data_IF_960161602138
#
_entry.id   IF_960161602138
#
_cell.length_a   1.000
_cell.length_b   1.000
_cell.length_c   1.000
_cell.angle_alpha   90.00
_cell.angle_beta   90.00
_cell.angle_gamma   90.00
#
_symmetry.space_group_name_H-M   'P 1'
#
loop_
_entity.id
_entity.type
_entity.pdbx_description
1 polymer ?
#
# COMPACT_ATOMS: atom_id res chain seq x y z
N UNK A 1 29.71 -13.11 -4.12
CA UNK A 1 29.58 -12.19 -3.30
C UNK A 1 28.07 -11.54 -4.07
N UNK A 2 26.66 -11.68 -3.24
CA UNK A 2 25.74 -10.89 -3.75
C UNK A 2 25.72 -9.64 -4.42
N UNK A 3 25.79 -9.13 -5.70
CA UNK A 3 25.82 -7.69 -5.92
C UNK A 3 24.95 -7.12 -4.95
N UNK A 4 25.46 -6.20 -4.61
CA UNK A 4 24.34 -5.10 -3.76
C UNK A 4 22.88 -4.76 -4.40
N UNK A 5 21.90 -4.94 -4.29
CA UNK A 5 20.70 -4.86 -4.75
C UNK A 5 20.31 -2.88 -4.90
N UNK A 6 20.51 -2.50 -6.25
CA UNK A 6 20.30 -1.12 -6.26
C UNK A 6 18.94 -0.63 -5.37
N UNK A 7 17.68 -1.33 -5.47
CA UNK A 7 16.95 -1.44 -4.33
C UNK A 7 16.38 -2.19 -3.31
N UNK A 8 15.85 -1.68 -2.06
CA UNK A 8 15.26 -2.50 -1.19
C UNK A 8 13.44 -3.15 -1.23
N UNK A 9 13.24 -2.13 -2.14
CA UNK A 9 11.86 -2.12 -2.43
C UNK A 9 11.19 -1.50 -4.00
N UNK A 10 10.91 -1.98 -5.09
CA UNK A 10 10.23 -1.82 -5.93
C UNK A 10 9.11 -1.86 -5.77
N UNK A 11 7.95 -0.88 -6.11
CA UNK A 11 6.84 -0.94 -6.25
C UNK A 11 6.16 -0.83 -7.28
N UNK A 12 4.83 -1.59 -7.84
CA UNK A 12 4.01 -0.96 -9.84
C UNK A 12 2.69 -0.99 -9.30
N UNK A 13 2.52 -0.15 -9.71
CA UNK A 13 0.66 0.52 -9.70
C UNK A 13 0.65 1.54 -10.57
N UNK A 14 -0.70 2.20 -10.41
CA UNK A 14 -1.30 3.31 -10.99
C UNK A 14 -0.72 5.09 -9.97
N UNK A 15 0.17 5.99 -10.50
CA UNK A 15 -0.14 7.19 -9.47
C UNK A 15 -1.69 7.84 -9.57
N UNK A 16 -2.25 8.36 -9.04
CA UNK A 16 -3.55 9.19 -9.07
C UNK A 16 -2.85 11.13 -8.38
N UNK A 17 -3.61 11.74 -9.29
CA UNK A 17 -4.35 12.77 -8.76
C UNK A 17 -5.14 13.02 -7.73
N UNK A 18 -5.06 13.03 -6.02
CA UNK A 18 -6.28 13.79 -5.51
C UNK A 18 -6.88 14.94 -5.53
N UNK A 19 -7.99 15.66 -5.37
CA UNK A 19 -8.51 16.36 -5.12
C UNK A 19 -9.29 16.55 -4.43
N UNK A 20 -9.31 17.49 -3.31
CA UNK A 20 -10.03 17.69 -1.89
C UNK A 20 -10.52 19.18 -1.92
N UNK A 21 -11.76 19.35 -1.68
CA UNK A 21 -12.21 20.57 -1.05
C UNK A 21 -11.76 20.95 0.07
N UNK A 22 -11.65 21.82 0.43
CA UNK A 22 -11.19 22.65 1.91
C UNK A 22 -11.45 21.51 2.66
N UNK A 23 -10.93 21.75 3.76
CA UNK A 23 -11.55 21.05 5.52
C UNK A 23 -13.00 21.87 5.81
N UNK A 24 -13.85 20.75 5.88
CA UNK A 24 -15.59 20.81 6.01
C UNK A 24 -16.39 21.81 5.21
N UNK A 25 -15.47 21.35 3.55
CA UNK A 25 -16.26 22.44 2.71
C UNK A 25 -17.04 20.85 1.94
N UNK A 26 -17.82 21.12 1.28
CA UNK A 26 -18.47 19.84 0.23
C UNK A 26 -17.88 20.15 -1.23
N UNK A 27 -17.62 19.02 -1.65
CA UNK A 27 -17.15 18.95 -3.64
C UNK A 27 -17.94 19.83 -4.44
N UNK A 28 -19.63 19.59 -3.54
CA UNK A 28 -20.63 20.34 -5.24
C UNK A 28 -20.92 21.50 -4.63
N UNK A 29 -20.09 22.34 -3.68
CA UNK A 29 -20.18 23.81 -3.40
C UNK A 29 -18.94 24.63 -3.40
N UNK A 30 -17.47 23.89 -2.57
CA UNK A 30 -16.55 25.04 -2.71
C UNK A 30 -16.02 24.69 -3.75
N UNK A 31 -15.26 26.24 -4.10
CA UNK A 31 -14.85 26.89 -5.09
C UNK A 31 -12.92 26.44 -5.47
N UNK A 32 -12.58 25.96 -4.05
CA UNK A 32 -11.01 25.53 -4.05
C UNK A 32 -10.81 23.97 -4.11
N UNK A 33 -10.04 23.44 -4.71
CA UNK A 33 -9.48 22.07 -4.41
C UNK A 33 -7.95 22.33 -3.97
N UNK A 34 -7.36 21.30 -3.32
CA UNK A 34 -6.35 20.70 -2.63
C UNK A 34 -5.87 19.68 -3.59
N UNK A 35 -4.71 19.99 -4.35
CA UNK A 35 -4.11 18.73 -5.12
C UNK A 35 -3.42 17.85 -3.79
N UNK A 36 -3.09 16.73 -4.24
CA UNK A 36 -2.16 15.61 -3.45
C UNK A 36 -1.97 14.64 -4.68
N UNK A 37 -0.73 13.92 -4.06
CA UNK A 37 -0.88 12.79 -5.24
C UNK A 37 -0.73 11.77 -4.27
N UNK A 38 -1.44 10.48 -4.87
CA UNK A 38 -1.54 9.13 -4.27
C UNK A 38 -1.39 8.12 -4.78
N UNK A 39 -1.89 6.91 -4.72
CA UNK A 39 -1.89 5.43 -5.05
C UNK A 39 -1.40 4.29 -4.03
N UNK A 40 -2.25 3.18 -4.01
CA UNK A 40 -1.60 2.30 -3.01
C UNK A 40 -0.28 2.20 -3.05
N UNK A 41 0.03 1.57 -4.18
CA UNK A 41 1.49 0.98 -4.31
C UNK A 41 2.19 2.13 -3.82
N UNK A 42 2.11 3.65 -4.43
CA UNK A 42 3.03 4.82 -4.15
C UNK A 42 3.04 4.85 -2.64
N UNK A 43 2.19 4.80 -2.11
CA UNK A 43 1.62 5.00 -0.36
C UNK A 43 2.70 4.49 0.52
N UNK A 44 2.71 2.91 -0.47
CA UNK A 44 3.99 1.52 0.43
C UNK A 44 5.05 1.95 -0.03
N UNK A 45 5.59 2.08 -1.28
CA UNK A 45 6.86 2.91 -1.36
C UNK A 45 7.39 4.28 -0.77
N UNK A 46 6.29 5.23 -0.56
CA UNK A 46 6.92 6.59 -0.16
C UNK A 46 7.00 6.08 1.64
N UNK A 47 6.13 5.11 2.14
CA UNK A 47 6.20 4.79 3.63
C UNK A 47 7.68 3.68 3.88
N UNK A 48 7.86 3.34 3.21
CA UNK A 48 9.24 2.55 3.16
C UNK A 48 10.69 3.39 3.06
N UNK A 49 10.24 4.32 1.97
CA UNK A 49 11.57 5.48 1.49
C UNK A 49 11.52 5.92 2.99
N UNK A 50 10.52 6.57 3.80
CA UNK A 50 10.58 7.56 4.84
C UNK A 50 10.98 6.79 6.38
N UNK A 51 11.18 5.38 6.54
CA UNK A 51 11.62 4.64 7.43
C UNK A 51 13.01 4.55 6.60
N UNK A 52 13.33 4.93 5.35
CA UNK A 52 15.03 4.80 5.49
C UNK A 52 15.42 3.67 4.64
N UNK A 53 14.75 3.00 4.03
CA UNK A 53 14.98 2.36 2.60
C UNK A 53 14.88 2.76 1.92
N UNK A 54 15.63 2.35 0.35
CA UNK A 54 15.68 2.66 -0.79
C UNK A 54 14.75 1.91 -1.57
N UNK A 55 13.58 2.98 -2.45
CA UNK A 55 12.83 2.72 -2.79
C UNK A 55 12.92 3.01 -4.13
N UNK A 56 12.34 2.37 -5.08
CA UNK A 56 11.84 2.96 -6.64
C UNK A 56 10.05 2.54 -6.80
N UNK A 57 9.61 2.99 -8.05
CA UNK A 57 8.74 3.31 -8.62
C UNK A 57 8.25 2.95 -10.33
N UNK A 58 7.63 1.87 -10.57
CA UNK A 58 7.07 1.74 -11.60
C UNK A 58 6.43 2.17 -11.88
N UNK A 59 5.45 2.94 -12.75
CA UNK A 59 4.16 3.71 -13.44
C UNK A 59 4.29 3.89 -14.65
N UNK A 60 3.44 4.74 -15.23
CA UNK A 60 3.41 5.19 -16.57
C UNK A 60 2.46 6.62 -16.18
N UNK A 61 3.07 7.59 -16.39
CA UNK A 61 2.61 9.34 -15.98
C UNK A 61 2.86 10.40 -17.56
N UNK A 62 1.92 10.82 -17.26
CA UNK A 62 1.45 11.71 -18.80
C UNK A 62 2.95 12.84 -18.70
N UNK A 63 3.36 13.35 -19.79
CA UNK A 63 4.46 14.03 -20.27
C UNK A 63 4.31 15.53 -19.94
N UNK A 64 3.85 16.06 -19.23
CA UNK A 64 2.90 17.36 -19.07
C UNK A 64 2.92 18.12 -17.33
N UNK A 65 2.72 19.01 -17.31
CA UNK A 65 2.93 19.63 -15.74
C UNK A 65 2.21 19.01 -14.90
N UNK A 66 1.26 18.28 -14.81
CA UNK A 66 0.55 17.20 -13.87
C UNK A 66 1.50 16.00 -13.68
N UNK A 67 1.97 15.25 -14.52
CA UNK A 67 3.14 14.62 -14.81
C UNK A 67 4.14 14.61 -13.69
N UNK A 68 4.95 16.17 -14.13
CA UNK A 68 6.24 16.51 -13.36
C UNK A 68 5.75 16.85 -12.11
N UNK A 69 4.39 17.17 -11.38
CA UNK A 69 3.81 17.35 -10.24
C UNK A 69 3.87 16.08 -9.38
N UNK A 70 3.43 14.99 -10.03
CA UNK A 70 4.08 13.41 -9.65
C UNK A 70 5.42 13.26 -9.49
N UNK A 71 6.00 13.18 -10.42
CA UNK A 71 7.44 13.10 -10.47
C UNK A 71 7.92 14.05 -9.32
N UNK A 72 7.96 14.74 -9.00
CA UNK A 72 8.41 15.88 -7.83
C UNK A 72 8.51 15.29 -6.46
N UNK A 73 6.99 14.72 -6.71
CA UNK A 73 6.70 14.28 -5.37
C UNK A 73 6.92 13.07 -5.05
N UNK A 74 8.02 11.97 -5.85
CA UNK A 74 8.14 10.78 -5.44
C UNK A 74 9.66 11.46 -4.87
N UNK A 75 10.78 12.55 -5.81
CA UNK A 75 11.51 12.97 -5.40
C UNK A 75 11.75 13.58 -4.01
N UNK A 76 10.21 14.12 -3.48
CA UNK A 76 10.26 14.64 -2.65
C UNK A 76 9.92 13.75 -1.18
N UNK A 77 9.79 12.42 -1.59
CA UNK A 77 9.40 11.83 -0.56
C UNK A 77 11.10 10.64 -0.93
N UNK A 78 12.09 10.86 -1.60
CA UNK A 78 13.19 9.95 -1.81
C UNK A 78 13.02 8.80 -2.67
N UNK A 79 11.79 8.69 -3.04
CA UNK A 79 11.53 7.72 -4.35
C UNK A 79 11.89 7.43 -5.72
N UNK A 80 13.01 6.86 -6.16
CA UNK A 80 13.73 6.55 -7.29
C UNK A 80 12.17 6.73 -8.38
N UNK A 81 12.64 7.74 -9.33
CA UNK A 81 11.88 7.43 -10.81
C UNK A 81 12.72 7.05 -12.23
N UNK A 82 13.24 6.24 -11.86
CA UNK A 82 14.38 5.81 -13.00
C UNK A 82 13.65 4.48 -13.89
N UNK A 83 12.14 4.19 -13.19
CA UNK A 83 11.37 3.24 -13.78
C UNK A 83 9.68 3.86 -14.22
N UNK A 84 9.73 5.10 -13.87
CA UNK A 84 8.63 6.28 -14.47
C UNK A 84 8.57 6.81 -15.51
N UNK A 85 8.09 5.68 -16.40
CA UNK A 85 7.79 6.28 -18.23
C UNK A 85 6.69 7.12 -18.14
N UNK A 86 7.52 8.03 -19.28
CA UNK A 86 6.63 8.95 -20.05
C UNK A 86 5.66 8.88 -21.16
N UNK A 87 4.32 9.12 -21.12
CA UNK A 87 3.71 8.81 -21.71
C UNK A 87 3.27 10.15 -22.80
N UNK A 88 3.56 10.56 -23.80
CA UNK A 88 4.03 11.04 -24.64
C UNK A 88 2.90 11.48 -25.76
N UNK A 89 1.61 10.33 -25.83
CA UNK A 89 0.23 10.92 -25.82
C UNK A 89 -0.36 12.28 -25.74
N UNK A 90 -1.10 12.60 -26.84
CA UNK A 90 -2.05 13.52 -26.89
C UNK A 90 -3.11 14.18 -25.87
N UNK A 91 -3.34 12.68 -25.41
CA UNK A 91 -4.39 12.39 -24.43
C UNK A 91 -4.12 11.80 -23.07
N UNK A 92 -2.78 12.03 -22.83
CA UNK A 92 -2.06 11.60 -22.08
C UNK A 92 -2.35 12.02 -20.45
N UNK A 93 -2.87 11.21 -19.43
CA UNK A 93 -2.98 12.05 -18.07
C UNK A 93 -3.25 10.96 -16.55
N UNK A 94 -3.02 11.44 -15.75
CA UNK A 94 -3.41 11.04 -14.38
C UNK A 94 -4.47 10.56 -14.59
N UNK A 95 -5.11 9.24 -13.23
CA UNK A 95 -6.16 9.17 -13.33
C UNK A 95 -6.46 10.20 -11.74
N UNK A 96 -7.52 10.44 -11.73
CA UNK A 96 -7.84 11.21 -10.81
C UNK A 96 -8.89 10.98 -9.98
N UNK A 97 -8.83 11.14 -9.02
CA UNK A 97 -9.63 10.78 -7.60
C UNK A 97 -10.19 12.14 -6.89
N UNK A 98 -11.63 12.38 -6.75
CA UNK A 98 -12.03 13.45 -5.77
C UNK A 98 -12.20 13.13 -4.10
N UNK A 99 -11.79 13.69 -3.08
CA UNK A 99 -12.11 13.01 -1.90
C UNK A 99 -12.90 14.13 -0.93
N UNK A 100 -13.80 14.04 -0.49
CA UNK A 100 -14.62 14.53 0.24
C UNK A 100 -14.66 14.26 1.93
N UNK A 101 -13.68 14.93 2.75
CA UNK A 101 -13.87 14.46 4.51
C UNK A 101 -15.08 14.65 4.71
N UNK A 102 -15.44 14.41 6.26
CA UNK A 102 -16.86 14.77 6.50
C UNK A 102 -16.64 13.73 8.35
N UNK A 103 -17.45 15.07 9.00
CA UNK A 103 -17.53 14.68 10.66
C UNK A 103 -19.06 13.86 10.43
N UNK A 104 -18.89 13.55 12.11
CA UNK A 104 -20.39 13.02 11.87
C UNK A 104 -21.50 13.49 12.01
N UNK A 105 -23.00 13.62 12.07
CA UNK A 105 -23.35 12.05 11.21
C UNK A 105 -22.72 11.81 10.06
N UNK A 106 -22.15 13.24 8.82
CA UNK A 106 -21.87 12.65 7.74
C UNK A 106 -21.07 11.35 7.42
N UNK A 107 -20.93 11.48 6.11
CA UNK A 107 -20.30 10.04 5.86
C UNK A 107 -18.63 10.86 4.89
N UNK A 108 -17.37 10.23 4.56
CA UNK A 108 -17.20 10.54 3.46
C UNK A 108 -17.14 10.46 2.26
N UNK A 109 -16.68 10.79 1.21
CA UNK A 109 -17.11 10.34 -0.64
C UNK A 109 -16.25 10.16 -0.81
N UNK A 110 -16.00 9.43 -1.96
CA UNK A 110 -14.75 9.39 -2.84
C UNK A 110 -15.56 9.06 -4.32
N UNK A 111 -14.65 10.03 -5.15
CA UNK A 111 -15.75 10.04 -7.02
C UNK A 111 -14.36 9.65 -7.40
N UNK A 112 -14.26 8.60 -8.71
CA UNK A 112 -12.95 8.52 -9.45
C UNK A 112 -13.59 8.80 -10.93
N UNK A 113 -12.59 9.26 -11.58
CA UNK A 113 -12.29 9.77 -12.73
C UNK A 113 -10.76 9.23 -12.93
N UNK A 114 -10.41 7.66 -13.23
CA UNK A 114 -9.55 7.71 -13.80
C UNK A 114 -9.31 6.61 -15.18
N UNK A 115 -10.19 6.52 -15.84
CA UNK A 115 -10.48 6.12 -17.01
C UNK A 115 -9.58 6.55 -17.93
N UNK A 116 -8.38 6.06 -18.67
CA UNK A 116 -7.80 5.85 -20.10
C UNK A 116 -6.42 6.84 -19.02
N UNK A 117 -6.33 6.65 -17.73
CA UNK A 117 -4.70 7.07 -17.44
C UNK A 117 -3.55 6.44 -18.27
N UNK A 118 -2.68 7.39 -18.30
CA UNK A 118 -1.52 6.68 -18.82
C UNK A 118 -0.93 5.09 -17.80
N UNK A 119 -0.96 4.97 -17.04
CA UNK A 119 -0.71 3.99 -16.22
C UNK A 119 -1.38 2.70 -16.74
N UNK A 120 -2.46 2.77 -17.17
CA UNK A 120 -2.98 1.50 -17.98
C UNK A 120 -2.49 1.18 -19.51
N UNK A 121 -1.67 2.23 -19.67
CA UNK A 121 -1.27 1.53 -21.14
C UNK A 121 0.33 1.19 -20.98
N UNK A 122 0.98 0.50 -19.54
CA UNK A 122 2.31 0.21 -19.05
C UNK A 122 1.70 -1.44 -19.84
N UNK A 123 2.93 -1.96 -20.40
CA UNK A 123 3.23 -2.77 -20.85
C UNK A 123 4.73 -3.35 -20.71
N UNK A 124 4.99 -4.71 -20.61
CA UNK A 124 6.20 -5.70 -19.89
C UNK A 124 7.35 -4.90 -21.10
N UNK A 125 7.29 -4.85 -22.12
CA UNK A 125 7.92 -4.52 -23.08
C UNK A 125 8.97 -3.43 -23.04
N UNK A 126 8.04 -2.32 -22.20
CA UNK A 126 8.85 -1.17 -21.80
C UNK A 126 9.54 -1.02 -20.79
N UNK A 127 9.71 -2.51 -20.00
CA UNK A 127 10.40 -2.62 -18.89
C UNK A 127 11.48 -2.98 -19.07
N UNK A 128 12.60 -2.50 -18.97
CA UNK A 128 14.18 -3.32 -18.87
C UNK A 128 13.86 -4.50 -18.59
N UNK A 129 14.88 -5.34 -18.96
CA UNK A 129 14.99 -6.99 -17.83
C UNK A 129 15.77 -6.52 -16.74
N UNK A 130 16.83 -5.76 -16.38
CA UNK A 130 17.60 -5.82 -15.66
C UNK A 130 17.03 -5.38 -14.54
N UNK A 131 15.29 -4.52 -14.52
CA UNK A 131 14.85 -4.30 -13.53
C UNK A 131 14.59 -5.14 -12.27
N UNK A 132 13.97 -6.40 -13.10
CA UNK A 132 13.94 -7.77 -12.06
C UNK A 132 14.83 -8.05 -11.48
N UNK A 133 16.14 -7.91 -11.11
CA UNK A 133 17.43 -8.22 -10.63
C UNK A 133 17.81 -7.05 -9.90
N UNK A 134 17.48 -6.20 -9.79
CA UNK A 134 17.21 -4.66 -8.93
C UNK A 134 16.67 -4.56 -7.82
N UNK A 135 16.18 -5.34 -7.38
CA UNK A 135 15.75 -5.14 -6.05
C UNK A 135 15.57 -6.14 -5.14
N UNK A 136 15.70 -6.20 -3.54
CA UNK A 136 15.35 -7.11 -2.75
C UNK A 136 13.51 -7.50 -2.82
N UNK A 137 13.34 -6.98 -2.92
CA UNK A 137 11.23 -7.18 -2.67
C UNK A 137 10.71 -6.68 -3.99
N UNK A 138 9.66 -6.87 -4.35
CA UNK A 138 8.60 -6.13 -4.85
C UNK A 138 7.21 -6.08 -4.60
N UNK A 139 6.33 -5.10 -4.80
CA UNK A 139 5.33 -4.68 -4.13
C UNK A 139 3.94 -4.26 -5.21
N UNK A 140 2.94 -4.86 -5.55
CA UNK A 140 2.09 -4.34 -5.93
C UNK A 140 0.46 -5.03 -5.31
N UNK A 141 -0.56 -4.67 -5.63
CA UNK A 141 -2.01 -4.65 -5.10
C UNK A 141 -2.99 -5.34 -6.03
N UNK A 142 -3.66 -5.96 -5.64
CA UNK A 142 -5.16 -6.09 -6.47
C UNK A 142 -6.09 -5.24 -7.05
N UNK A 143 -5.24 -3.53 -6.73
CA UNK A 143 -6.31 -2.37 -7.25
C UNK A 143 -5.30 -2.47 -8.74
N UNK A 144 -3.97 -2.86 -8.79
CA UNK A 144 -3.42 -2.49 -10.02
C UNK A 144 -4.13 -3.59 -11.01
N UNK A 145 -4.09 -4.82 -10.41
CA UNK A 145 -4.70 -5.88 -11.27
C UNK A 145 -6.30 -5.81 -11.77
N UNK A 146 -7.02 -5.07 -10.89
CA UNK A 146 -8.36 -4.97 -11.01
C UNK A 146 -8.71 -3.76 -12.42
N UNK A 147 -7.68 -2.76 -12.89
CA UNK A 147 -7.57 -1.88 -13.55
C UNK A 147 -7.46 -2.69 -15.07
N UNK A 148 -7.46 -3.52 -15.27
CA UNK A 148 -7.40 -4.75 -16.45
C UNK A 148 -6.61 -4.19 -17.57
N UNK A 149 -6.72 -4.74 -18.87
CA UNK A 149 -5.94 -4.73 -19.86
C UNK A 149 -4.29 -4.68 -19.57
N UNK A 150 -3.73 -3.38 -20.55
CA UNK A 150 -2.45 -4.32 -20.28
C UNK A 150 -1.39 -4.32 -19.23
N UNK A 151 -2.03 -3.19 -18.04
CA UNK A 151 -1.29 -2.87 -16.63
C UNK A 151 -1.22 -4.11 -16.15
N UNK A 152 -2.41 -4.57 -16.07
CA UNK A 152 -2.94 -6.04 -15.30
C UNK A 152 -1.90 -7.55 -16.03
N UNK A 153 -1.55 -7.45 -17.11
CA UNK A 153 -0.59 -8.84 -17.14
C UNK A 153 0.67 -8.57 -17.12
N UNK A 154 0.90 -6.82 -17.20
CA UNK A 154 1.99 -6.36 -17.03
C UNK A 154 2.51 -6.60 -15.21
N UNK A 155 1.93 -6.53 -14.77
CA UNK A 155 1.71 -7.05 -13.30
C UNK A 155 1.94 -8.22 -13.09
N UNK A 156 1.04 -8.86 -13.74
CA UNK A 156 1.15 -10.73 -13.47
C UNK A 156 2.40 -10.95 -13.85
N UNK A 157 2.60 -10.39 -15.04
CA UNK A 157 4.26 -10.78 -15.68
C UNK A 157 5.33 -10.40 -14.55
N UNK A 158 5.30 -9.33 -14.07
CA UNK A 158 6.45 -8.84 -13.61
C UNK A 158 6.02 -9.27 -12.25
N UNK A 159 4.96 -10.00 -11.66
CA UNK A 159 5.22 -10.84 -9.91
C UNK A 159 5.84 -11.68 -10.09
N UNK A 160 5.91 -12.80 -11.34
CA UNK A 160 6.60 -14.08 -11.86
C UNK A 160 8.12 -14.00 -12.29
N UNK A 161 8.21 -12.76 -12.38
CA UNK A 161 9.64 -12.54 -13.61
C UNK A 161 10.62 -12.09 -11.93
N UNK A 162 9.83 -10.97 -10.98
CA UNK A 162 10.96 -10.58 -9.86
C UNK A 162 10.58 -11.71 -9.14
N UNK A 163 9.79 -12.72 -8.77
CA UNK A 163 9.83 -13.99 -7.97
C UNK A 163 10.85 -14.75 -8.27
N UNK A 164 11.20 -15.03 -9.97
CA UNK A 164 11.90 -16.12 -10.13
C UNK A 164 13.53 -15.38 -10.37
N UNK A 165 13.35 -14.51 -10.44
CA UNK A 165 14.53 -13.50 -10.13
C UNK A 165 15.37 -13.10 -8.80
N UNK A 166 14.52 -14.30 -7.95
CA UNK A 166 14.87 -14.01 -6.80
C UNK A 166 14.57 -13.19 -5.40
N UNK A 167 13.71 -11.93 -5.85
CA UNK A 167 12.85 -10.92 -5.08
C UNK A 167 11.88 -11.46 -4.46
N UNK A 168 11.88 -11.13 -3.13
CA UNK A 168 10.66 -11.39 -2.13
C UNK A 168 9.43 -10.48 -2.89
N UNK A 169 8.31 -11.36 -2.80
CA UNK A 169 7.23 -10.87 -3.31
C UNK A 169 5.70 -10.40 -2.24
N UNK A 170 5.72 -9.06 -2.78
CA UNK A 170 4.64 -8.64 -1.65
C UNK A 170 3.29 -8.75 -2.61
N UNK A 171 2.30 -8.90 -1.91
CA UNK A 171 1.10 -8.59 -2.67
C UNK A 171 -0.70 -7.83 -1.09
N UNK A 172 -1.15 -7.50 -1.86
CA UNK A 172 -2.29 -6.82 -0.89
C UNK A 172 -3.00 -6.79 -1.40
N UNK A 173 -3.98 -8.01 -1.24
CA UNK A 173 -5.46 -7.99 -2.13
C UNK A 173 -6.11 -6.54 -2.29
N UNK A 174 -6.18 -5.77 -1.80
CA UNK A 174 -6.91 -4.32 -1.60
C UNK A 174 -7.91 -4.29 -2.64
N UNK A 175 -8.97 -5.29 -2.06
CA UNK A 175 -10.07 -5.56 -2.60
C UNK A 175 -11.29 -4.33 -3.12
N UNK A 176 -11.64 -3.91 -4.22
CA UNK A 176 -12.61 -2.69 -4.64
C UNK A 176 -13.89 -3.43 -5.51
N UNK A 177 -15.19 -3.22 -4.40
CA UNK A 177 -16.42 -3.69 -5.75
C UNK A 177 -16.51 -2.93 -6.68
N UNK A 178 -15.92 -1.61 -6.30
CA UNK A 178 -16.14 -0.76 -8.12
C UNK A 178 -15.50 -0.94 -9.26
N UNK A 179 -14.07 -1.98 -8.71
CA UNK A 179 -13.51 -1.53 -9.71
C UNK A 179 -13.76 -3.54 -10.81
N UNK A 180 -13.83 -4.60 -9.68
CA UNK A 180 -14.31 -5.84 -9.95
C UNK A 180 -15.21 -6.63 -9.29
N UNK A 181 -15.50 -7.51 -9.65
CA UNK A 181 -16.37 -8.63 -8.93
C UNK A 181 -15.45 -9.47 -7.89
N UNK A 182 -16.10 -9.92 -6.77
CA UNK A 182 -15.34 -11.18 -6.12
C UNK A 182 -14.80 -12.70 -6.93
N UNK A 183 -15.23 -13.16 -7.91
CA UNK A 183 -15.22 -13.72 -8.50
C UNK A 183 -13.98 -13.67 -9.79
N UNK A 184 -13.75 -12.27 -10.60
CA UNK A 184 -12.91 -12.10 -11.08
C UNK A 184 -11.22 -11.85 -9.97
N UNK A 185 -11.86 -11.21 -8.79
CA UNK A 185 -10.56 -10.66 -8.17
C UNK A 185 -10.19 -12.10 -7.78
N UNK A 186 -10.80 -13.13 -7.24
CA UNK A 186 -10.24 -14.39 -7.18
C UNK A 186 -9.59 -15.22 -8.33
N UNK A 187 -10.16 -15.11 -9.58
CA UNK A 187 -9.29 -15.73 -10.63
C UNK A 187 -8.41 -14.81 -10.91
N UNK A 188 -8.33 -13.57 -10.76
CA UNK A 188 -6.57 -12.91 -11.18
C UNK A 188 -5.82 -13.26 -9.90
N UNK A 189 -5.92 -12.94 -8.54
CA UNK A 189 -5.16 -13.21 -8.06
C UNK A 189 -4.38 -14.91 -7.61
N UNK A 190 -5.80 -15.50 -7.64
CA UNK A 190 -5.14 -17.22 -7.64
C UNK A 190 -3.92 -17.36 -9.22
N UNK A 191 -4.01 -16.53 -10.28
CA UNK A 191 -2.78 -16.43 -10.98
C UNK A 191 -1.96 -16.32 -10.58
N UNK A 192 -1.38 -15.25 -9.18
CA UNK A 192 -0.37 -14.62 -8.78
C UNK A 192 -0.08 -15.78 -6.94
N UNK A 193 -0.94 -15.85 -6.61
CA UNK A 193 -0.39 -16.43 -5.48
C UNK A 193 0.91 -17.25 -5.45
N UNK A 194 0.94 -18.35 -6.11
CA UNK A 194 2.25 -19.04 -6.50
C UNK A 194 3.79 -18.70 -6.23
N UNK A 195 3.71 -17.28 -6.81
CA UNK A 195 4.51 -15.86 -6.25
C UNK A 195 5.06 -15.59 -5.73
N UNK A 196 3.49 -15.31 -4.73
CA UNK A 196 3.38 -14.34 -3.49
C UNK A 196 4.68 -14.81 -2.26
N UNK A 197 5.51 -13.81 -1.65
CA UNK A 197 5.65 -14.41 -0.04
C UNK A 197 4.99 -13.48 0.67
N UNK A 198 4.53 -12.50 0.83
CA UNK A 198 4.13 -11.46 1.77
C UNK A 198 3.07 -11.51 1.52
N UNK A 199 1.55 -12.06 2.04
CA UNK A 199 0.21 -11.65 1.50
C UNK A 199 -0.80 -10.85 2.55
N UNK A 200 -1.16 -10.09 1.92
CA UNK A 200 -2.10 -9.41 3.06
C UNK A 200 -3.44 -9.44 2.31
N UNK A 201 -4.23 -9.80 3.20
CA UNK A 201 -5.46 -9.85 3.02
C UNK A 201 -6.64 -9.58 4.49
N UNK A 202 -7.56 -9.27 4.47
CA UNK A 202 -8.72 -8.84 5.35
C UNK A 202 -9.58 -10.41 5.32
N UNK A 203 -10.09 -10.45 7.11
CA UNK A 203 -11.01 -11.49 7.39
C UNK A 203 -11.88 -11.65 5.93
N UNK A 204 -12.56 -10.27 5.97
CA UNK A 204 -13.85 -10.50 5.12
C UNK A 204 -13.51 -10.79 3.20
N UNK A 205 -12.77 -10.18 3.09
CA UNK A 205 -12.06 -10.69 1.74
C UNK A 205 -11.33 -11.99 1.34
N UNK A 206 -10.89 -12.90 2.88
CA UNK A 206 -10.85 -13.68 2.49
C UNK A 206 -11.82 -15.03 2.66
N UNK A 207 -12.77 -14.17 3.42
CA UNK A 207 -14.00 -15.55 3.64
C UNK A 207 -14.81 -15.10 2.40
N UNK A 208 -15.34 -14.17 1.67
CA UNK A 208 -16.32 -14.12 0.94
C UNK A 208 -15.50 -14.08 -0.72
N UNK A 209 -14.35 -13.63 -0.90
CA UNK A 209 -13.37 -13.36 -1.81
C UNK A 209 -13.04 -14.77 -2.45
N UNK A 210 -12.03 -15.32 -0.83
CA UNK A 210 -11.49 -16.63 -1.24
C UNK A 210 -12.55 -18.17 -0.69
N UNK A 211 -13.40 -17.91 -0.11
CA UNK A 211 -14.39 -18.89 0.19
C UNK A 211 -13.82 -19.25 1.69
N UNK A 212 -12.81 -18.83 2.52
CA UNK A 212 -11.88 -19.66 3.47
C UNK A 212 -12.77 -19.98 4.53
N UNK A 213 -12.75 -20.41 5.29
CA UNK A 213 -13.62 -20.68 7.09
C UNK A 213 -12.64 -20.90 8.07
N UNK A 214 -13.86 -21.19 8.66
CA UNK A 214 -13.08 -21.22 10.25
C UNK A 214 -12.70 -19.62 10.61
N UNK A 215 -11.52 -19.06 11.68
CA UNK A 215 -11.82 -18.00 12.06
C UNK A 215 -10.72 -17.46 11.62
N UNK A 216 -10.23 -16.26 11.84
CA UNK A 216 -9.10 -15.34 11.13
C UNK A 216 -7.81 -16.40 11.06
N UNK A 217 -7.35 -17.27 12.16
CA UNK A 217 -6.08 -17.76 12.27
C UNK A 217 -6.00 -19.16 11.35
N UNK A 218 -7.69 -19.87 11.07
CA UNK A 218 -7.39 -20.73 10.39
C UNK A 218 -7.42 -20.33 8.74
N UNK A 219 -8.00 -18.96 8.67
CA UNK A 219 -8.54 -18.76 7.35
C UNK A 219 -6.42 -18.40 6.79
N UNK A 220 -6.06 -17.83 8.00
CA UNK A 220 -4.32 -17.31 6.81
C UNK A 220 -3.81 -18.75 7.24
N UNK A 221 -3.69 -19.39 7.99
CA UNK A 221 -2.84 -20.92 7.99
C UNK A 221 -2.74 -21.22 6.46
N UNK A 222 -4.73 -21.39 6.21
CA UNK A 222 -4.89 -21.96 5.08
C UNK A 222 -4.63 -21.73 3.77
N UNK A 223 -3.95 -20.27 3.76
CA UNK A 223 -3.44 -19.70 2.48
C UNK A 223 -1.73 -20.43 2.72
N UNK A 224 -1.45 -20.87 3.26
CA UNK A 224 0.33 -21.12 3.59
C UNK A 224 -0.07 -22.47 3.08
N UNK A 225 -0.65 -23.45 3.38
CA UNK A 225 -1.12 -24.57 3.10
C UNK A 225 -1.15 -24.82 1.84
N UNK A 226 -1.85 -23.65 1.06
CA UNK A 226 -2.58 -23.84 -0.74
C UNK A 226 -1.33 -23.25 -1.56
N UNK A 227 -0.32 -22.38 -0.77
CA UNK A 227 0.76 -20.98 -1.90
C UNK A 227 1.71 -21.25 -0.79
N UNK A 228 2.92 -21.56 -1.38
CA UNK A 228 4.26 -21.02 -0.72
C UNK A 228 4.59 -19.79 -0.34
N UNK A 229 3.51 -19.15 0.79
CA UNK A 229 3.59 -17.78 1.30
C UNK A 229 4.12 -18.21 2.56
N UNK A 230 4.75 -17.41 2.79
CA UNK A 230 5.56 -17.21 3.85
C UNK A 230 5.09 -16.25 5.17
N UNK A 231 4.20 -15.24 4.49
CA UNK A 231 4.11 -14.48 5.86
C UNK A 231 2.42 -14.07 5.64
N UNK A 232 1.34 -14.63 6.14
CA UNK A 232 0.06 -13.80 5.82
C UNK A 232 -0.21 -12.69 6.80
N UNK A 233 -0.90 -11.30 6.57
CA UNK A 233 -0.87 -10.52 7.20
C UNK A 233 -2.41 -9.59 7.41
N UNK A 234 -3.19 -9.79 8.54
CA UNK A 234 -4.59 -9.20 8.29
C UNK A 234 -4.91 -7.94 9.43
N UNK A 235 -5.50 -6.94 9.30
CA UNK A 235 -5.72 -5.97 10.11
C UNK A 235 -7.17 -5.79 10.41
N UNK A 236 -7.41 -5.25 11.47
CA UNK A 236 -8.80 -5.25 12.21
C UNK A 236 -8.88 -2.97 12.28
N UNK A 237 -9.33 -2.82 12.02
CA UNK A 237 -10.08 -1.30 12.25
C UNK A 237 -11.48 -1.68 12.54
N UNK A 238 -11.51 -1.12 14.35
CA UNK A 238 -13.23 -0.52 14.68
C UNK A 238 -13.15 0.90 14.54
N UNK A 239 -14.44 1.34 13.93
CA UNK A 239 -14.46 3.10 13.23
C UNK A 239 -15.65 3.42 14.78
N UNK A 240 -15.15 4.14 15.70
CA UNK A 240 -16.25 4.90 17.02
C UNK A 240 -16.71 5.88 15.87
N UNK A 241 -16.45 6.53 15.30
CA UNK A 241 -16.74 7.72 14.54
C UNK A 241 -16.12 8.00 13.39
N UNK A 242 -16.34 8.92 12.50
CA UNK A 242 -15.44 9.24 11.16
C UNK A 242 -14.13 10.07 11.82
N UNK A 243 -13.97 10.07 12.97
CA UNK A 243 -12.57 10.80 13.72
C UNK A 243 -12.33 10.16 14.76
N UNK A 244 -12.53 8.86 15.00
CA UNK A 244 -11.94 8.33 16.30
C UNK A 244 -11.87 6.58 15.97
N UNK A 245 -10.44 5.97 15.91
CA UNK A 245 -10.37 4.43 15.04
C UNK A 245 -9.97 4.18 16.32
N UNK A 246 -9.87 2.79 16.15
CA UNK A 246 -8.86 1.76 17.11
C UNK A 246 -8.14 0.89 15.75
N UNK A 247 -7.08 0.44 15.58
CA UNK A 247 -6.41 -0.17 14.86
C UNK A 247 -5.61 -1.09 15.58
N UNK A 248 -5.08 -2.44 14.86
CA UNK A 248 -4.75 -3.89 15.19
C UNK A 248 -4.18 -4.33 13.91
N UNK A 249 -3.59 -5.33 13.95
CA UNK A 249 -3.48 -6.45 13.50
C UNK A 249 -2.63 -7.94 13.57
N UNK A 250 -2.98 -8.63 13.03
CA UNK A 250 -1.75 -10.23 12.94
C UNK A 250 -1.38 -10.61 12.22
N UNK A 251 -0.08 -11.11 12.13
CA UNK A 251 0.65 -11.44 11.53
C UNK A 251 0.96 -12.74 11.76
N UNK A 252 0.84 -13.87 10.86
CA UNK A 252 1.44 -15.41 10.84
C UNK A 252 2.61 -15.72 9.94
N UNK A 253 3.32 -16.35 10.32
CA UNK A 253 4.82 -17.13 10.10
C UNK A 253 4.63 -18.31 9.89
N UNK A 254 4.54 -18.71 8.48
CA UNK A 254 4.75 -19.99 8.28
C UNK A 254 5.90 -20.70 8.90
N UNK A 255 6.89 -20.02 8.60
CA UNK A 255 8.36 -20.76 9.28
C UNK A 255 8.32 -21.10 10.34
N UNK A 256 7.78 -20.52 10.59
CA UNK A 256 7.37 -20.38 12.55
C UNK A 256 6.64 -21.28 13.12
N UNK A 257 5.42 -21.38 12.40
CA UNK A 257 3.83 -21.61 12.41
C UNK A 257 3.88 -20.85 14.04
N UNK A 258 4.19 -19.37 13.82
CA UNK A 258 3.34 -18.29 14.50
C UNK A 258 2.88 -17.34 14.38
N UNK A 259 1.73 -17.25 15.27
CA UNK A 259 0.86 -15.97 14.83
C UNK A 259 1.36 -14.62 16.09
N UNK A 260 1.54 -13.45 15.65
CA UNK A 260 1.97 -11.97 16.30
C UNK A 260 1.02 -11.22 16.38
N UNK A 261 0.94 -10.64 17.27
CA UNK A 261 -0.78 -9.91 17.88
C UNK A 261 0.17 -9.26 18.61
N UNK A 262 0.04 -7.90 18.69
CA UNK A 262 0.06 -6.37 20.18
C UNK A 262 -1.20 -6.11 20.94
N UNK A 263 -1.23 -4.97 22.08
CA UNK A 263 -2.55 -4.53 22.06
C UNK A 263 -2.79 -3.45 21.20
N UNK A 264 -4.17 -3.36 20.43
CA UNK A 264 -4.41 -2.08 19.40
C UNK A 264 -4.00 -0.72 19.81
N UNK A 265 -3.59 -0.27 18.84
CA UNK A 265 -3.49 1.65 18.97
C UNK A 265 -5.26 1.56 19.09
N UNK A 266 -5.01 2.16 20.11
CA UNK A 266 -7.28 2.50 20.49
C UNK A 266 -7.18 4.12 20.23
N UNK A 267 -8.24 4.96 20.07
CA UNK A 267 -8.53 6.05 20.42
C UNK A 267 -8.02 7.06 19.07
N UNK A 268 -7.49 6.45 18.15
CA UNK A 268 -6.40 7.51 17.31
C UNK A 268 -7.60 8.45 16.21
N UNK A 269 -7.20 9.45 16.99
CA UNK A 269 -7.96 10.77 16.22
C UNK A 269 -7.29 10.91 14.38
N UNK A 270 -8.43 10.81 13.82
CA UNK A 270 -8.63 10.74 12.31
C UNK A 270 -8.21 12.43 11.71
N UNK A 271 -6.93 12.49 11.11
CA UNK A 271 -7.35 13.86 10.33
C UNK A 271 -7.47 13.57 8.99
N UNK A 272 -6.57 12.33 8.57
CA UNK A 272 -6.88 11.62 7.50
C UNK A 272 -6.56 10.40 7.11
N UNK A 273 -7.28 9.48 6.99
CA UNK A 273 -7.58 7.71 6.76
C UNK A 273 -7.05 7.23 5.79
N UNK A 274 -7.15 7.94 4.00
CA UNK A 274 -6.62 7.44 2.86
C UNK A 274 -5.06 7.32 3.48
N UNK A 275 -4.93 6.34 2.98
CA UNK A 275 -3.16 5.61 2.80
C UNK A 275 -3.25 4.86 4.23
N UNK A 276 -3.59 4.95 5.38
CA UNK A 276 -3.76 3.54 6.65
C UNK A 276 -3.33 2.84 6.25
N UNK A 277 -3.97 2.13 5.25
CA UNK A 277 -3.59 0.51 5.27
C UNK A 277 -2.13 0.08 4.75
N UNK A 278 -1.69 1.44 3.36
CA UNK A 278 -0.90 1.09 2.62
C UNK A 278 0.88 1.46 3.73
N UNK A 279 0.40 2.24 4.70
CA UNK A 279 1.48 2.60 5.68
C UNK A 279 1.46 1.72 6.87
N UNK A 280 0.11 0.70 6.95
CA UNK A 280 0.47 -0.69 7.40
C UNK A 280 1.39 -1.75 6.61
N UNK A 281 1.46 -1.73 5.27
CA UNK A 281 1.92 -2.49 4.86
C UNK A 281 3.52 -1.81 4.60
N UNK A 282 3.57 -0.45 4.85
CA UNK A 282 4.61 -0.02 4.31
C UNK A 282 5.46 -0.58 5.92
N UNK A 283 5.28 -0.23 7.05
CA UNK A 283 5.77 -0.65 8.04
C UNK A 283 6.21 -2.16 8.37
N UNK A 284 5.15 -2.85 8.10
CA UNK A 284 5.49 -4.64 7.61
C UNK A 284 6.73 -5.02 6.71
N UNK A 285 6.67 -4.28 5.81
CA UNK A 285 7.73 -4.48 4.87
C UNK A 285 9.35 -3.76 5.69
N UNK A 286 9.13 -2.87 5.94
CA UNK A 286 10.46 -2.01 6.66
C UNK A 286 10.31 -3.42 7.51
N UNK A 287 10.10 -3.49 8.15
CA UNK A 287 10.22 -4.68 9.42
C UNK A 287 10.75 -5.74 8.17
N UNK A 288 10.26 -6.16 8.31
CA UNK A 288 10.70 -7.55 7.22
C UNK A 288 12.22 -7.40 6.73
N UNK A 289 12.09 -6.31 5.78
CA UNK A 289 13.63 -5.77 5.50
C UNK A 289 14.28 -5.60 5.76
N UNK A 290 14.45 -4.50 6.89
CA UNK A 290 15.45 -4.08 7.83
C UNK A 290 16.10 -4.85 8.99
N UNK A 291 14.84 -5.94 9.39
CA UNK A 291 15.50 -6.93 10.50
C UNK A 291 15.15 -8.25 10.47
N UNK A 292 15.62 -9.02 9.17
CA UNK A 292 15.87 -10.32 8.71
C UNK A 292 14.77 -11.21 8.90
N UNK A 293 13.92 -9.97 8.54
CA UNK A 293 12.51 -11.21 8.32
C UNK A 293 11.55 -11.60 9.87
N UNK A 294 12.43 -10.59 10.64
CA UNK A 294 11.36 -10.98 11.56
C UNK A 294 9.98 -9.82 11.89
N UNK A 295 9.14 -10.89 12.16
CA UNK A 295 7.62 -10.87 12.39
C UNK A 295 6.75 -10.14 13.60
N UNK A 296 8.12 -9.69 14.60
CA UNK A 296 7.56 -8.94 15.74
C UNK A 296 7.80 -7.58 15.35
N UNK A 297 8.96 -7.56 15.09
CA UNK A 297 9.25 -6.18 14.10
C UNK A 297 8.18 -5.34 13.33
N UNK A 298 7.84 -6.46 12.07
CA UNK A 298 7.19 -6.06 11.05
C UNK A 298 5.04 -5.39 11.70
N UNK A 299 5.01 -6.64 12.73
CA UNK A 299 3.50 -6.35 13.42
C UNK A 299 3.99 -4.68 14.01
N UNK A 300 5.09 -4.48 14.82
CA UNK A 300 5.14 -3.16 15.66
C UNK A 300 5.01 -2.21 14.89
N UNK A 301 6.03 -2.02 13.63
CA UNK A 301 6.01 -0.64 12.52
C UNK A 301 5.01 -0.59 11.58
N UNK A 302 3.87 -1.96 11.42
CA UNK A 302 2.89 -1.85 10.73
C UNK A 302 1.88 -1.30 11.24
N UNK A 303 1.57 -1.76 12.61
CA UNK A 303 0.85 -0.97 13.93
C UNK A 303 0.79 0.86 13.82
N UNK A 304 1.92 0.36 14.43
CA UNK A 304 2.45 2.60 14.50
C UNK A 304 2.35 2.83 12.87
N UNK A 305 2.94 2.42 12.20
CA UNK A 305 3.33 3.59 11.33
C UNK A 305 1.51 3.95 10.72
N UNK A 306 0.66 2.71 10.79
CA UNK A 306 -0.57 2.76 10.28
C UNK A 306 -1.73 3.80 11.23
N UNK A 307 -1.03 3.86 12.25
CA UNK A 307 -2.06 4.69 13.36
C UNK A 307 -1.41 5.79 13.40
N UNK A 308 -0.39 6.36 13.27
CA UNK A 308 0.55 7.52 12.66
C UNK A 308 -0.02 8.21 11.41
N UNK A 309 -0.07 7.69 10.21
CA UNK A 309 -0.56 8.00 9.46
C UNK A 309 -2.05 8.29 9.63
N UNK A 310 -2.75 8.16 10.06
CA UNK A 310 -4.40 8.90 10.44
C UNK A 310 -3.98 10.16 10.59
N UNK A 311 -3.32 10.51 11.47
CA UNK A 311 -2.87 11.70 12.07
C UNK A 311 -2.76 13.01 11.02
N UNK A 312 -2.26 12.72 9.77
CA UNK A 312 -1.42 13.49 8.90
C UNK A 312 -2.70 13.12 7.60
N UNK A 313 -2.36 14.89 7.28
CA UNK A 313 -3.26 14.88 5.50
C UNK A 313 -2.22 14.21 4.79
N UNK A 314 -3.55 13.72 3.73
CA UNK A 314 -2.88 13.25 2.44
C UNK A 314 -2.77 11.81 2.59
N UNK A 315 -2.39 10.81 1.45
CA UNK A 315 -2.76 9.71 0.62
C UNK A 315 -1.13 9.02 1.72
N UNK A 316 0.03 9.72 1.09
CA UNK A 316 1.33 8.87 1.37
C UNK A 316 1.49 9.98 3.10
N UNK A 317 2.00 8.45 3.81
CA UNK A 317 2.49 8.67 4.87
C UNK A 317 4.30 9.50 5.27
N UNK A 318 3.82 10.12 6.62
CA UNK A 318 4.69 11.27 6.45
C UNK A 318 5.27 11.40 7.67
N UNK A 319 6.22 10.58 8.23
CA UNK A 319 6.60 10.26 9.52
C UNK A 319 8.26 9.72 9.63
N UNK A 320 8.99 9.89 10.07
CA UNK A 320 10.64 9.46 10.21
C UNK A 320 10.74 8.29 11.05
N UNK A 321 11.76 7.56 10.58
CA UNK A 321 11.62 6.46 11.47
C UNK A 321 12.04 6.62 12.69
N UNK A 322 12.83 7.56 12.95
CA UNK A 322 12.93 7.67 14.81
C UNK A 322 11.63 8.48 15.62
N UNK A 323 10.63 9.02 14.47
CA UNK A 323 9.42 8.80 15.29
C UNK A 323 8.49 7.99 15.19
N UNK A 324 8.59 6.59 14.63
CA UNK A 324 7.70 5.64 14.49
C UNK A 324 8.60 4.99 15.42
N UNK A 325 9.81 4.77 16.14
CA UNK A 325 10.43 4.09 17.24
C UNK A 325 9.88 4.42 18.19
N UNK A 326 9.67 6.35 18.33
CA UNK A 326 9.35 6.39 19.69
C UNK A 326 7.83 5.96 19.65
N UNK A 327 7.17 5.69 18.96
CA UNK A 327 5.46 5.89 19.16
C UNK A 327 5.57 4.11 19.48
N UNK A 328 6.09 2.86 19.22
CA UNK A 328 6.24 2.11 19.41
C UNK A 328 7.02 2.09 20.73
N UNK A 329 7.87 2.55 21.55
CA UNK A 329 8.58 2.55 22.55
C UNK A 329 7.16 2.56 23.87
N UNK A 330 6.24 3.87 23.23
CA UNK A 330 5.34 4.47 23.97
C UNK A 330 4.21 3.43 24.12
N UNK A 331 4.07 2.84 23.05
CA UNK A 331 2.52 2.27 23.08
C UNK A 331 3.31 1.04 24.23
N UNK A 332 4.30 0.46 23.97
CA UNK A 332 4.85 -0.93 25.63
C UNK A 332 4.62 -0.17 26.75
N UNK A 333 5.40 0.96 26.63
CA UNK A 333 6.12 1.33 28.05
C UNK A 333 4.60 2.30 29.08
N UNK A 334 3.51 2.51 28.12
CA UNK A 334 2.25 3.29 28.62
C UNK A 334 2.62 4.57 29.40
N UNK A 335 4.07 5.24 28.43
CA UNK A 335 4.29 6.31 28.63
C UNK A 335 3.08 8.01 28.29
N UNK A 336 2.43 8.56 29.09
CA UNK A 336 1.58 9.53 28.17
C UNK A 336 2.19 10.88 27.10
N UNK A 337 1.51 11.28 26.68
CA UNK A 337 1.69 12.80 25.67
C UNK A 337 2.25 13.90 25.82
N UNK A 338 4.20 13.81 25.97
CA UNK A 338 4.92 14.91 26.73
C UNK A 338 5.35 15.48 25.36
N UNK A 339 5.18 17.03 25.36
CA UNK A 339 6.08 17.33 23.88
C UNK A 339 7.59 16.98 24.18
N UNK A 340 7.72 16.11 22.55
CA UNK A 340 9.19 16.33 22.07
C UNK A 340 9.90 17.62 22.02
N UNK A 341 11.47 17.67 23.02
CA UNK A 341 11.97 18.62 22.88
C UNK A 341 13.17 18.41 22.57
#
# INVERSE_FOLDING_TARGET
MDAQKKFDLLSMGEILLRLSPLPNEKLARGELLEKRIGGAELNVAAGVAMLGLHTGFISKIPDNKIGDFANNTLHYYGISGDYLLRDTNKDARLGIYYYEGSAAPGKPAVVYDRRHSSALSLTSDELPDEIYRSTRAFHTTGITLALGGAIRETAVDAIRRFKEAGALVSFDVNFRANLWSEEEARESVNRILPYVDVFFCSETTARLTFGKKGDLRDMMKSFTEDYPISVVASTERIVHSPKCHTFGSVIYDAKQDAFYEEEPYRNIEIVDRIGSGDAYIAGVLYGLLGHNGDCRKALAYGNAYSAMKNTVPGDLPFCTRKEIDRIIARHHDGDGAEMDR
#
